data_IF_763553537214
#
_entry.id   IF_763553537214
#
_cell.length_a   1.000
_cell.length_b   1.000
_cell.length_c   1.000
_cell.angle_alpha   90.00
_cell.angle_beta   90.00
_cell.angle_gamma   90.00
#
_symmetry.space_group_name_H-M   'P 1'
#
loop_
_entity.id
_entity.type
_entity.pdbx_description
1 polymer ?
#
# COMPACT_ATOMS: atom_id res chain seq x y z
N UNK A 1 27.74 2.86 6.52
CA UNK A 1 27.07 3.61 5.90
C UNK A 1 25.86 3.51 4.47
N UNK A 2 26.56 2.42 4.00
CA UNK A 2 25.87 1.92 3.16
C UNK A 2 24.43 1.07 2.94
N UNK A 3 23.97 0.60 4.21
CA UNK A 3 22.94 0.43 4.89
C UNK A 3 21.71 1.22 4.88
N UNK A 4 21.99 1.92 6.04
CA UNK A 4 21.54 3.67 6.79
C UNK A 4 20.80 4.31 4.85
N UNK A 5 22.02 4.43 3.66
CA UNK A 5 21.37 5.11 3.00
C UNK A 5 20.27 4.27 2.39
N UNK A 6 20.03 3.03 2.09
CA UNK A 6 19.00 2.61 1.61
C UNK A 6 17.31 2.16 2.61
N UNK A 7 18.20 1.74 4.19
CA UNK A 7 17.41 1.67 5.12
C UNK A 7 16.52 2.72 5.52
N UNK A 8 16.71 3.92 4.94
CA UNK A 8 16.24 5.24 6.37
C UNK A 8 14.53 5.48 4.61
N UNK A 9 14.79 5.35 4.00
CA UNK A 9 13.97 6.04 2.41
C UNK A 9 12.73 5.04 2.96
N UNK A 10 13.48 4.09 2.62
CA UNK A 10 12.63 2.53 2.71
C UNK A 10 11.55 2.20 4.18
N UNK A 11 12.26 2.56 4.94
CA UNK A 11 11.63 2.61 6.81
C UNK A 11 10.78 3.81 6.85
N UNK A 12 10.88 5.33 6.37
CA UNK A 12 10.02 6.10 6.00
C UNK A 12 8.92 6.07 4.89
N UNK A 13 9.23 5.74 4.10
CA UNK A 13 7.78 4.84 3.00
C UNK A 13 7.37 3.84 3.59
N UNK A 14 7.34 2.98 4.50
CA UNK A 14 6.33 2.01 4.87
C UNK A 14 5.73 2.07 5.99
N UNK A 15 6.25 3.61 6.68
CA UNK A 15 5.68 3.91 7.93
C UNK A 15 4.32 4.92 7.29
N UNK A 16 4.56 6.07 6.06
CA UNK A 16 3.74 6.56 5.70
C UNK A 16 2.70 5.49 5.00
N UNK A 17 3.18 4.58 4.50
CA UNK A 17 2.17 4.04 3.60
C UNK A 17 1.35 3.41 4.61
N UNK A 18 1.60 3.12 5.83
CA UNK A 18 1.25 2.31 6.88
C UNK A 18 -0.33 3.46 7.53
N UNK A 19 0.25 4.60 7.64
CA UNK A 19 -0.46 5.52 7.90
C UNK A 19 -1.68 6.04 7.00
N UNK A 20 -1.16 6.07 5.89
CA UNK A 20 -1.86 6.13 4.47
C UNK A 20 -3.30 4.86 4.70
N UNK A 21 -2.82 3.57 4.61
CA UNK A 21 -3.95 2.80 4.94
C UNK A 21 -5.34 3.14 5.74
N UNK A 22 -4.27 3.20 6.77
CA UNK A 22 -5.20 3.47 8.06
C UNK A 22 -5.78 4.79 8.01
N UNK A 23 -5.40 5.88 7.07
CA UNK A 23 -6.72 7.46 6.64
C UNK A 23 -7.87 6.83 5.98
N UNK A 24 -7.11 6.12 5.01
CA UNK A 24 -8.39 5.78 4.14
C UNK A 24 -9.63 4.91 5.07
N UNK A 25 -9.18 3.84 5.63
CA UNK A 25 -10.07 3.15 6.15
C UNK A 25 -10.76 4.15 6.99
N UNK A 26 -10.14 5.07 8.00
CA UNK A 26 -10.68 6.10 8.83
C UNK A 26 -11.31 6.80 7.78
N UNK A 27 -11.09 7.79 6.78
CA UNK A 27 -12.09 8.10 6.08
C UNK A 27 -13.46 7.41 5.32
N UNK A 28 -13.00 6.01 5.02
CA UNK A 28 -13.93 5.54 4.42
C UNK A 28 -15.27 5.47 5.61
N UNK A 29 -14.91 5.00 7.04
CA UNK A 29 -16.07 4.63 7.63
C UNK A 29 -16.54 5.70 7.72
N UNK A 30 -15.68 6.75 7.93
CA UNK A 30 -16.35 8.49 9.28
C UNK A 30 -16.57 9.07 7.89
N UNK A 31 -16.52 9.28 6.55
CA UNK A 31 -17.11 10.10 5.49
C UNK A 31 -18.05 9.56 4.45
N UNK A 32 -18.20 8.20 4.46
CA UNK A 32 -18.83 7.44 3.42
C UNK A 32 -20.16 8.26 3.18
N UNK A 33 -21.32 8.33 4.23
CA UNK A 33 -22.72 8.87 4.37
C UNK A 33 -22.53 9.76 3.82
N UNK A 34 -21.83 11.02 3.95
CA UNK A 34 -21.89 12.22 3.29
C UNK A 34 -21.95 12.35 2.05
N UNK A 35 -21.20 11.21 1.22
CA UNK A 35 -20.34 11.50 -0.29
C UNK A 35 -21.54 10.70 -1.27
N UNK A 36 -22.26 9.55 -0.70
CA UNK A 36 -22.85 9.04 -1.58
C UNK A 36 -22.28 8.34 -3.33
N UNK A 37 -21.08 8.31 -2.81
CA UNK A 37 -20.13 8.06 -3.85
C UNK A 37 -19.57 6.52 -4.52
N UNK A 38 -20.41 5.19 -4.06
CA UNK A 38 -19.96 4.32 -4.20
C UNK A 38 -20.73 3.72 -4.81
N UNK A 39 -20.34 3.02 -6.14
CA UNK A 39 -22.01 2.24 -6.32
C UNK A 39 -21.53 0.92 -5.99
N UNK A 40 -22.71 0.40 -5.51
CA UNK A 40 -22.75 -1.05 -4.59
C UNK A 40 -22.04 -2.24 -4.91
N UNK A 41 -21.35 -1.99 -5.98
CA UNK A 41 -20.24 -2.77 -6.16
C UNK A 41 -18.92 -2.47 -5.92
N UNK A 42 -18.62 -1.52 -6.02
CA UNK A 42 -17.57 -0.63 -5.65
C UNK A 42 -17.22 -0.74 -3.98
N UNK A 43 -18.39 -0.93 -3.40
CA UNK A 43 -18.57 -1.03 -1.97
C UNK A 43 -18.24 -2.54 -1.04
N UNK A 44 -18.95 -3.36 -1.49
CA UNK A 44 -18.53 -4.54 -1.80
C UNK A 44 -17.28 -5.28 -2.54
N UNK A 45 -16.70 -4.17 -3.25
CA UNK A 45 -14.95 -4.97 -3.49
C UNK A 45 -14.11 -4.31 -2.33
N UNK A 46 -14.34 -2.73 -2.18
CA UNK A 46 -13.59 -2.06 -0.78
C UNK A 46 -13.16 -2.51 0.05
N UNK A 47 -14.86 -3.54 0.41
CA UNK A 47 -14.87 -4.00 1.66
C UNK A 47 -14.61 -5.58 2.29
N UNK A 48 -14.29 -6.02 0.99
CA UNK A 48 -13.88 -7.52 1.25
C UNK A 48 -11.96 -6.97 1.33
N UNK A 49 -11.33 -6.25 1.55
CA UNK A 49 -10.05 -6.02 1.58
C UNK A 49 -9.93 -5.14 2.97
N UNK A 50 -10.82 -4.96 3.65
CA UNK A 50 -10.50 -4.29 5.22
C UNK A 50 -9.60 -5.21 6.12
N UNK A 51 -10.10 -6.05 6.06
CA UNK A 51 -8.89 -7.00 7.08
C UNK A 51 -7.43 -7.55 6.46
N UNK A 52 -7.32 -8.00 5.08
CA UNK A 52 -6.43 -7.69 4.04
C UNK A 52 -5.45 -6.41 4.69
N UNK A 53 -6.05 -5.13 4.14
CA UNK A 53 -5.29 -4.26 4.45
C UNK A 53 -5.30 -3.77 6.04
N UNK A 54 -5.99 -4.35 6.76
CA UNK A 54 -5.48 -4.15 8.47
C UNK A 54 -4.20 -4.82 8.32
N UNK A 55 -4.38 -6.16 7.82
CA UNK A 55 -3.03 -6.93 7.90
C UNK A 55 -1.72 -6.13 7.30
N UNK A 56 -2.02 -5.85 6.29
CA UNK A 56 -0.96 -5.13 5.52
C UNK A 56 -0.32 -3.88 6.50
N UNK A 57 -1.06 -2.70 6.54
CA UNK A 57 -0.80 -1.84 7.42
C UNK A 57 -0.20 -2.09 8.79
N UNK A 58 -0.29 -3.42 9.50
CA UNK A 58 0.57 -3.90 10.52
C UNK A 58 1.69 -4.15 10.11
N UNK A 59 2.02 -5.20 9.23
CA UNK A 59 3.18 -5.35 7.92
C UNK A 59 4.15 -4.00 7.69
N UNK A 60 3.45 -3.26 7.47
CA UNK A 60 4.27 -1.61 6.95
C UNK A 60 4.77 -1.27 8.16
N UNK A 61 4.02 -1.39 9.17
CA UNK A 61 4.67 -0.54 10.55
C UNK A 61 5.39 -1.56 11.29
N UNK A 62 5.67 -3.05 11.10
CA UNK A 62 6.74 -3.94 11.70
C UNK A 62 7.84 -3.54 10.50
N UNK A 63 7.85 -3.65 9.62
CA UNK A 63 9.15 -3.47 9.00
C UNK A 63 9.71 -2.07 8.71
N UNK A 64 8.66 -0.61 9.24
CA UNK A 64 9.64 0.40 9.55
C UNK A 64 10.33 0.43 10.92
N UNK A 65 9.64 -0.39 11.88
CA UNK A 65 10.28 -0.50 13.33
C UNK A 65 11.25 -1.18 13.19
N UNK A 66 11.08 -2.36 12.38
CA UNK A 66 12.41 -3.34 12.21
C UNK A 66 13.46 -2.41 11.39
N UNK A 67 13.68 -2.21 10.56
CA UNK A 67 14.15 -1.59 9.69
C UNK A 67 14.90 -0.52 10.73
N UNK A 68 14.15 0.72 10.85
CA UNK A 68 14.34 1.24 12.18
C UNK A 68 15.81 0.93 13.47
N UNK A 69 15.19 -0.31 13.87
CA UNK A 69 16.00 -0.88 14.93
C UNK A 69 17.27 -1.71 14.25
N UNK A 70 17.47 -2.00 13.21
CA UNK A 70 18.26 -2.83 12.37
C UNK A 70 18.38 -4.21 12.48
N UNK A 71 16.83 -4.87 12.47
CA UNK A 71 16.60 -5.91 12.75
C UNK A 71 16.83 -6.78 11.55
N UNK A 72 17.00 -8.06 11.74
CA UNK A 72 17.83 -9.67 10.87
C UNK A 72 16.09 -9.51 9.71
N UNK A 73 15.26 -9.35 10.56
CA UNK A 73 14.05 -9.58 10.13
C UNK A 73 13.10 -8.80 9.16
N UNK A 74 13.75 -7.51 8.84
CA UNK A 74 13.55 -6.01 8.77
C UNK A 74 13.30 -6.35 7.05
N UNK A 75 14.38 -6.78 6.29
CA UNK A 75 14.22 -7.14 4.62
C UNK A 75 13.42 -7.84 4.26
N UNK A 76 13.01 -9.16 5.16
CA UNK A 76 11.84 -9.83 4.75
C UNK A 76 10.29 -9.53 5.13
N UNK A 77 10.19 -8.76 5.93
CA UNK A 77 9.10 -7.72 6.60
C UNK A 77 8.92 -7.04 5.02
N UNK A 78 9.96 -6.09 4.78
CA UNK A 78 10.07 -5.63 3.96
C UNK A 78 9.35 -6.10 2.32
N UNK A 79 9.83 -7.01 2.37
CA UNK A 79 9.61 -8.09 1.08
C UNK A 79 8.13 -8.16 0.94
N UNK A 80 7.84 -8.67 2.09
CA UNK A 80 6.22 -9.18 2.74
C UNK A 80 5.61 -7.97 1.95
N UNK A 81 5.15 -6.51 2.52
CA UNK A 81 5.25 -5.32 2.63
C UNK A 81 4.59 -5.30 1.43
N UNK A 82 6.02 -5.27 0.36
CA UNK A 82 6.11 -4.85 -1.46
C UNK A 82 5.55 -5.74 -1.83
N UNK A 83 5.67 -7.44 -1.96
CA UNK A 83 4.66 -8.20 -2.68
C UNK A 83 2.89 -7.67 -2.15
N UNK A 84 2.61 -7.49 -1.14
CA UNK A 84 1.33 -7.12 -0.52
C UNK A 84 0.63 -5.82 -1.06
N UNK A 85 1.66 -5.32 -1.53
CA UNK A 85 1.22 -3.83 -2.13
C UNK A 85 1.27 -3.36 -3.50
N UNK A 86 2.55 -4.40 -4.18
CA UNK A 86 2.20 -5.10 -5.58
C UNK A 86 0.90 -5.86 -5.71
N UNK A 87 0.69 -6.73 -5.51
CA UNK A 87 -0.94 -7.39 -5.25
C UNK A 87 -2.07 -6.80 -5.15
N UNK A 88 -2.69 -6.15 -4.47
CA UNK A 88 -3.28 -4.97 -4.07
C UNK A 88 -3.22 -4.10 -5.51
N UNK A 89 -2.28 -3.40 -5.66
CA UNK A 89 -2.37 -2.50 -6.82
C UNK A 89 -2.52 -3.59 -8.26
N UNK A 90 -2.37 -4.74 -7.90
CA UNK A 90 -3.19 -5.00 -8.97
C UNK A 90 -4.72 -5.55 -9.73
N UNK A 91 -4.85 -5.90 -8.32
CA UNK A 91 -6.54 -6.31 -8.21
C UNK A 91 -7.30 -4.89 -8.41
N UNK A 92 -6.63 -4.21 -7.88
CA UNK A 92 -7.15 -2.59 -8.11
C UNK A 92 -7.32 -2.30 -9.45
N UNK A 93 -6.46 -2.25 -10.26
CA UNK A 93 -6.08 -1.79 -11.61
C UNK A 93 -7.09 -2.48 -12.55
N UNK A 94 -6.85 -4.60 -12.26
CA UNK A 94 -7.54 -4.91 -12.63
C UNK A 94 -9.35 -5.56 -12.68
N UNK A 95 -9.66 -4.46 -11.73
CA UNK A 95 -10.69 -4.49 -11.26
C UNK A 95 -11.03 -3.42 -11.63
N UNK A 96 -11.05 -2.15 -11.56
CA UNK A 96 -10.83 -0.81 -12.17
C UNK A 96 -11.72 -0.75 -13.76
N UNK A 97 -10.61 -1.60 -14.70
CA UNK A 97 -10.30 -1.77 -15.93
C UNK A 97 -11.33 -2.45 -16.46
N UNK A 98 -11.58 -3.67 -16.19
CA UNK A 98 -12.57 -4.72 -16.25
C UNK A 98 -14.01 -3.96 -16.18
N UNK A 99 -14.39 -3.35 -15.22
CA UNK A 99 -15.52 -2.14 -14.77
C UNK A 99 -16.06 -1.40 -15.65
N UNK A 100 -14.87 -0.96 -16.36
CA UNK A 100 -14.93 0.79 -16.84
C UNK A 100 -14.73 1.84 -16.00
N UNK A 101 -14.35 1.93 -14.61
CA UNK A 101 -14.20 2.59 -13.54
C UNK A 101 -13.32 3.63 -14.51
N UNK A 102 -12.34 3.45 -14.78
CA UNK A 102 -11.22 4.16 -15.09
C UNK A 102 -11.38 5.23 -15.96
N UNK A 103 -12.28 5.58 -16.62
CA UNK A 103 -12.57 6.56 -17.68
C UNK A 103 -14.01 6.48 -18.06
N UNK A 104 -14.30 7.57 -17.87
CA UNK A 104 -13.80 9.18 -18.16
C UNK A 104 -13.35 9.21 -16.85
N UNK A 105 -12.50 10.44 -16.42
CA UNK A 105 -11.58 10.29 -15.63
C UNK A 105 -12.08 11.77 -14.65
N UNK A 106 -13.17 10.87 -13.55
CA UNK A 106 -13.48 11.50 -12.62
C UNK A 106 -12.74 11.93 -11.24
N UNK A 107 -13.19 12.71 -11.02
CA UNK A 107 -12.57 13.07 -9.35
C UNK A 107 -12.23 11.19 -8.62
N UNK A 108 -13.43 10.67 -8.23
CA UNK A 108 -13.06 9.53 -7.72
C UNK A 108 -12.11 8.44 -8.44
N UNK A 109 -12.21 8.51 -9.93
CA UNK A 109 -11.02 7.91 -10.69
C UNK A 109 -10.12 8.07 -10.52
N UNK A 110 -9.25 9.07 -10.52
CA UNK A 110 -8.30 9.82 -10.19
C UNK A 110 -7.60 9.37 -9.30
N UNK A 111 -8.40 9.60 -8.00
CA UNK A 111 -7.69 9.19 -6.85
C UNK A 111 -7.47 7.60 -6.89
N UNK A 112 -8.06 6.54 -7.26
CA UNK A 112 -7.63 5.78 -7.49
C UNK A 112 -7.02 5.08 -8.07
N UNK A 113 -6.56 5.98 -9.44
CA UNK A 113 -5.39 5.57 -10.54
C UNK A 113 -4.13 5.85 -9.17
N UNK A 114 -3.95 6.70 -8.30
CA UNK A 114 -3.18 7.49 -7.48
C UNK A 114 -2.81 6.33 -6.34
N UNK A 115 -3.67 5.64 -5.81
CA UNK A 115 -3.53 4.41 -4.95
C UNK A 115 -3.23 3.54 -5.75
N UNK A 116 -3.89 3.57 -6.75
CA UNK A 116 -3.07 2.00 -7.90
C UNK A 116 -1.61 2.51 -8.03
N UNK A 117 -1.51 3.63 -8.55
CA UNK A 117 0.51 3.82 -8.78
C UNK A 117 1.16 3.72 -7.33
N UNK A 118 0.65 3.97 -6.45
CA UNK A 118 1.12 3.76 -4.90
C UNK A 118 1.50 2.40 -4.83
N UNK A 119 0.56 1.46 -5.09
CA UNK A 119 0.64 0.61 -4.99
C UNK A 119 1.70 -0.39 -5.32
N UNK A 120 1.12 -0.02 -6.91
CA UNK A 120 2.32 -1.06 -7.64
C UNK A 120 4.00 -0.50 -7.57
N UNK A 121 4.26 1.12 -7.69
CA UNK A 121 5.48 1.39 -7.70
C UNK A 121 6.02 1.16 -6.27
N UNK A 122 5.38 1.23 -4.88
CA UNK A 122 5.48 1.16 -3.91
C UNK A 122 5.94 -0.07 -3.61
N UNK A 123 5.18 -1.26 -3.88
CA UNK A 123 5.29 -2.07 -3.96
C UNK A 123 6.54 -2.88 -4.85
N UNK A 124 6.94 -2.32 -5.97
CA UNK A 124 8.31 -2.43 -6.79
C UNK A 124 9.57 -1.83 -6.13
N UNK A 125 9.20 -0.65 -5.51
CA UNK A 125 10.42 -0.04 -4.67
C UNK A 125 10.61 -0.76 -3.20
N UNK A 126 9.84 -0.94 -2.62
CA UNK A 126 10.18 -2.29 -1.34
C UNK A 126 10.33 -3.16 -1.79
N UNK A 127 10.20 -4.21 -2.41
CA UNK A 127 10.74 -5.40 -3.27
C UNK A 127 12.42 -4.95 -3.69
N UNK A 128 12.39 -4.17 -4.75
CA UNK A 128 13.72 -3.95 -5.16
C UNK A 128 14.60 -3.59 -3.73
N UNK A 129 14.41 -2.39 -3.03
CA UNK A 129 14.68 -1.82 -2.13
C UNK A 129 15.01 -3.60 -0.84
N UNK A 130 14.67 -4.15 -0.08
CA UNK A 130 14.22 -5.15 0.48
C UNK A 130 15.46 -6.50 -0.26
N UNK A 131 15.90 -6.76 -1.82
CA UNK A 131 16.97 -7.04 -2.26
C UNK A 131 18.23 -6.30 -2.23
N UNK A 132 18.24 -5.15 -2.21
CA UNK A 132 19.39 -4.44 -2.03
C UNK A 132 20.15 -4.66 -0.84
N UNK A 133 19.16 -4.70 -0.05
CA UNK A 133 19.50 -4.73 1.44
C UNK A 133 20.15 -5.72 1.84
N UNK A 134 19.01 -7.01 1.58
CA UNK A 134 20.27 -8.43 1.51
C UNK A 134 21.31 -9.00 1.06
N UNK A 135 21.75 -7.78 0.10
CA UNK A 135 23.38 -7.79 -1.02
C UNK A 135 24.01 -7.33 -0.18
N UNK A 136 23.53 -6.06 0.47
CA UNK A 136 24.79 -5.75 1.46
C UNK A 136 25.03 -5.38 2.83
N UNK A 137 24.55 -6.90 3.45
CA UNK A 137 24.44 -7.59 4.54
C UNK A 137 25.03 -8.22 5.04
#
# INVERSE_FOLDING_TARGET
MQYDRIAKPLQLATAIGGAFVVTFWVLYFTANDSLGLVEPSVARFEEAFLVADAVFAIVLFATAVSLRLRRSVGPFLLAIAGSMSLYLGLLDATFYARNGLLFPLTGTSAVELVIIGLCIGGGLYALRGAWAIWRVR
#
